data_IF_001534302744
#
_entry.id   IF_001534302744
#
_cell.length_a   1.000
_cell.length_b   1.000
_cell.length_c   1.000
_cell.angle_alpha   90.00
_cell.angle_beta   90.00
_cell.angle_gamma   90.00
#
_symmetry.space_group_name_H-M   'P 1'
#
loop_
_entity.id
_entity.type
_entity.pdbx_description
1 polymer ?
#
# COMPACT_ATOMS: atom_id res chain seq x y z
N UNK A 1 -0.72 -0.03 -0.64
CA UNK A 1 -1.88 -0.09 -1.27
C UNK A 1 -1.62 -1.40 -1.87
N UNK A 2 -0.43 -1.29 -2.66
CA UNK A 2 -0.28 -2.61 -3.61
C UNK A 2 0.03 -4.12 -2.60
N UNK A 3 0.61 -4.52 -1.20
CA UNK A 3 -0.01 -5.44 -0.90
C UNK A 3 -1.60 -5.68 -0.75
N UNK A 4 -2.37 -4.81 -0.17
CA UNK A 4 -3.93 -4.67 0.01
C UNK A 4 -4.40 -6.02 -1.50
N UNK A 5 -3.99 -5.06 -2.43
CA UNK A 5 -4.80 -5.86 -3.72
C UNK A 5 -4.31 -7.02 -4.44
N UNK A 6 -2.98 -7.81 -3.93
CA UNK A 6 -2.65 -8.93 -4.01
C UNK A 6 -2.62 -9.76 -2.95
N UNK A 7 -3.23 -9.31 -1.80
CA UNK A 7 -3.39 -10.54 -0.88
C UNK A 7 -4.99 -10.20 -0.43
N UNK A 8 -5.81 -9.04 -1.08
CA UNK A 8 -7.09 -9.28 -0.87
C UNK A 8 -7.82 -8.17 -1.69
N UNK A 9 -7.57 -9.31 -3.69
CA UNK A 9 -8.10 -8.17 -4.48
C UNK A 9 -9.69 -8.33 -4.71
N UNK A 10 -10.70 -9.19 -4.02
CA UNK A 10 -11.64 -9.51 -3.82
C UNK A 10 -12.60 -8.25 -3.13
N UNK A 11 -11.67 -7.92 -1.79
CA UNK A 11 -12.44 -6.80 -1.15
C UNK A 11 -12.00 -5.37 -1.67
N UNK A 12 -10.60 -5.33 -2.07
CA UNK A 12 -9.89 -4.07 -2.15
C UNK A 12 -9.78 -3.73 -3.28
N UNK A 13 -9.80 -4.34 -4.75
CA UNK A 13 -10.17 -4.20 -5.95
C UNK A 13 -11.14 -2.77 -6.45
N UNK A 14 -12.50 -3.57 -5.76
CA UNK A 14 -13.63 -2.33 -5.98
C UNK A 14 -13.35 -1.02 -5.09
N UNK A 15 -13.02 -1.02 -4.35
CA UNK A 15 -12.83 -0.15 -3.68
C UNK A 15 -11.59 1.06 -4.26
N UNK A 16 -10.89 0.27 -4.55
CA UNK A 16 -9.62 1.19 -5.07
C UNK A 16 -10.21 1.38 -6.34
N UNK A 17 -10.56 0.88 -7.34
CA UNK A 17 -11.32 1.54 -8.13
C UNK A 17 -12.24 2.55 -8.30
N UNK A 18 -13.56 2.37 -7.37
CA UNK A 18 -13.78 3.16 -6.76
C UNK A 18 -13.32 4.92 -6.56
N UNK A 19 -12.14 4.29 -5.74
CA UNK A 19 -11.03 6.06 -4.87
C UNK A 19 -10.86 6.47 -6.51
N UNK A 20 -10.45 5.45 -7.63
CA UNK A 20 -10.03 6.11 -8.85
C UNK A 20 -11.16 6.97 -9.99
N UNK A 21 -12.13 6.55 -9.57
CA UNK A 21 -13.09 7.11 -10.20
C UNK A 21 -13.28 8.65 -9.02
N UNK A 22 -13.63 8.05 -8.03
CA UNK A 22 -14.32 9.35 -7.39
C UNK A 22 -13.23 10.94 -7.21
N UNK A 23 -12.11 10.05 -6.45
CA UNK A 23 -11.03 11.52 -6.64
C UNK A 23 -10.42 11.43 -7.55
N UNK A 24 -9.74 10.35 -8.20
CA UNK A 24 -8.76 10.74 -9.40
C UNK A 24 -9.28 10.45 -10.57
N UNK A 25 -11.10 10.93 -11.10
CA UNK A 25 -11.41 11.18 -12.26
C UNK A 25 -10.98 10.47 -13.07
N UNK A 26 -11.04 9.07 -12.90
CA UNK A 26 -10.70 8.01 -14.05
C UNK A 26 -12.13 7.71 -14.62
N UNK A 27 -12.01 7.48 -15.85
CA UNK A 27 -13.34 6.99 -16.16
C UNK A 27 -14.12 5.22 -15.77
N UNK A 28 -14.97 5.13 -15.07
CA UNK A 28 -15.79 4.00 -14.43
C UNK A 28 -15.74 3.14 -15.73
N UNK A 29 -15.50 3.85 -16.77
CA UNK A 29 -16.14 2.44 -18.00
C UNK A 29 -14.86 1.36 -18.45
N UNK A 30 -13.72 2.34 -17.56
CA UNK A 30 -11.90 1.06 -17.78
C UNK A 30 -12.02 -0.25 -16.88
N UNK A 31 -13.20 -0.57 -15.66
CA UNK A 31 -13.62 -1.31 -15.27
C UNK A 31 -12.66 -1.63 -14.30
N UNK A 32 -13.03 -2.42 -12.76
CA UNK A 32 -12.74 -2.42 -11.94
C UNK A 32 -10.64 -2.75 -11.64
N UNK A 33 -10.52 -3.66 -12.17
CA UNK A 33 -8.96 -4.41 -12.60
C UNK A 33 -7.70 -3.21 -12.88
N UNK A 34 -8.09 -2.69 -13.94
CA UNK A 34 -7.58 -0.97 -14.68
C UNK A 34 -7.58 -0.20 -13.83
N UNK A 35 -8.97 0.63 -13.43
CA UNK A 35 -8.81 1.27 -12.29
C UNK A 35 -8.14 1.26 -10.97
N UNK A 36 -8.36 0.04 -10.46
CA UNK A 36 -7.65 -0.58 -9.15
C UNK A 36 -6.12 0.03 -9.42
N UNK A 37 -5.53 -0.75 -10.28
CA UNK A 37 -3.75 -0.60 -10.22
C UNK A 37 -3.74 0.85 -10.87
N UNK A 38 -4.12 1.77 -11.93
CA UNK A 38 -3.89 2.99 -11.94
C UNK A 38 -4.13 3.99 -10.74
N UNK A 39 -5.29 3.55 -10.19
CA UNK A 39 -5.29 4.32 -8.80
C UNK A 39 -3.94 4.23 -7.55
N UNK A 40 -3.36 3.30 -7.41
CA UNK A 40 -2.14 3.14 -6.94
C UNK A 40 -1.12 4.19 -7.56
N UNK A 41 -0.67 3.50 -9.10
CA UNK A 41 -0.38 4.39 -9.36
C UNK A 41 0.10 6.10 -9.60
N UNK A 42 -1.25 6.37 -10.19
CA UNK A 42 -1.69 7.81 -9.34
C UNK A 42 -1.56 8.55 -8.17
N UNK A 43 -1.72 7.54 -6.99
CA UNK A 43 -1.28 8.21 -5.79
C UNK A 43 -0.17 8.27 -5.70
N UNK A 44 0.84 7.19 -5.99
CA UNK A 44 2.51 7.83 -6.10
C UNK A 44 2.87 8.47 -6.97
N UNK A 45 2.25 9.07 -8.06
CA UNK A 45 2.78 10.34 -8.61
C UNK A 45 2.70 11.30 -8.17
N UNK A 46 0.84 11.44 -6.93
CA UNK A 46 0.88 12.75 -6.60
C UNK A 46 1.73 12.59 -5.78
N UNK A 47 2.02 11.87 -4.89
CA UNK A 47 3.07 12.10 -4.01
C UNK A 47 4.49 12.75 -4.18
N UNK A 48 4.52 11.96 -5.22
CA UNK A 48 5.81 12.89 -6.30
C UNK A 48 5.74 14.13 -6.51
N UNK A 49 4.96 14.33 -7.21
CA UNK A 49 4.49 15.73 -7.34
C UNK A 49 4.91 16.90 -6.34
N UNK A 50 4.52 16.16 -4.96
CA UNK A 50 4.42 16.94 -3.77
C UNK A 50 5.85 17.07 -3.39
N UNK A 51 6.94 16.29 -3.89
CA UNK A 51 8.23 16.81 -3.50
C UNK A 51 8.54 15.26 -2.47
N UNK A 52 7.32 14.28 -2.04
CA UNK A 52 7.87 13.45 -1.15
C UNK A 52 8.42 12.56 -2.03
N UNK A 53 9.61 12.06 -1.07
CA UNK A 53 10.22 11.14 -1.64
C UNK A 53 9.97 9.48 -1.48
N UNK A 54 9.72 8.66 -2.60
CA UNK A 54 9.07 7.73 -2.78
C UNK A 54 9.61 6.16 -2.11
N UNK A 55 10.81 6.15 -1.85
CA UNK A 55 11.21 4.90 -0.98
C UNK A 55 11.33 5.15 0.27
N UNK A 56 11.90 3.99 0.92
CA UNK A 56 12.91 4.22 2.06
C UNK A 56 14.47 4.69 1.85
N UNK A 57 15.00 3.60 0.82
CA UNK A 57 16.08 4.33 0.17
C UNK A 57 16.60 5.82 0.16
N UNK A 58 15.58 6.65 0.04
CA UNK A 58 15.51 8.27 -0.46
C UNK A 58 15.72 8.58 0.89
N UNK A 59 15.27 7.92 1.65
CA UNK A 59 15.81 8.65 3.08
C UNK A 59 17.16 7.72 4.06
N UNK A 60 17.63 6.94 3.20
CA UNK A 60 18.82 5.95 4.12
C UNK A 60 18.82 4.88 4.63
N UNK A 61 17.33 4.20 4.29
CA UNK A 61 16.76 3.65 5.03
C UNK A 61 16.54 1.86 4.28
N UNK A 62 17.57 0.87 4.73
CA UNK A 62 17.69 -0.47 4.17
C UNK A 62 16.71 -1.37 5.00
N UNK A 63 17.42 -2.78 4.62
CA UNK A 63 16.51 -3.94 5.12
C UNK A 63 17.14 -4.29 6.50
N UNK A 64 18.42 -3.45 6.70
CA UNK A 64 18.73 -4.30 8.27
C UNK A 64 17.75 -4.02 9.55
N UNK A 65 17.22 -3.05 9.80
CA UNK A 65 16.11 -3.17 10.90
C UNK A 65 14.99 -3.56 10.02
N UNK A 66 14.35 -4.13 9.50
CA UNK A 66 12.75 -4.35 8.80
C UNK A 66 12.27 -5.24 10.04
N UNK A 67 13.37 -6.38 10.54
CA UNK A 67 12.75 -7.25 11.13
C UNK A 67 12.21 -6.57 12.93
N UNK A 68 12.79 -6.01 13.21
CA UNK A 68 12.83 -5.00 14.21
C UNK A 68 11.91 -4.06 14.08
N UNK A 69 11.46 -3.37 12.89
CA UNK A 69 10.66 -2.51 12.57
C UNK A 69 8.95 -3.21 12.51
N UNK A 70 9.02 -4.42 12.33
CA UNK A 70 8.09 -5.46 12.06
C UNK A 70 7.44 -5.78 13.56
N UNK A 71 8.73 -6.54 14.06
CA UNK A 71 8.28 -6.34 16.23
C UNK A 71 7.89 -5.55 16.61
N UNK A 72 8.20 -4.34 16.01
CA UNK A 72 7.49 -3.02 16.84
C UNK A 72 6.38 -2.79 16.81
N UNK A 73 6.35 -2.70 15.30
CA UNK A 73 4.64 -2.50 15.11
C UNK A 73 3.51 -3.33 15.49
N UNK A 74 3.81 -5.03 15.57
CA UNK A 74 3.15 -5.73 16.34
C UNK A 74 2.88 -5.86 17.92
N UNK A 75 4.26 -5.06 18.13
CA UNK A 75 3.97 -4.92 20.00
C UNK A 75 4.03 -3.90 20.49
N UNK A 76 3.76 -2.62 19.98
CA UNK A 76 3.81 -1.39 20.15
C UNK A 76 2.97 -0.43 19.77
N UNK A 77 2.29 -0.96 18.81
CA UNK A 77 1.45 0.11 18.20
C UNK A 77 0.46 -0.35 18.30
N UNK A 78 -1.01 0.09 18.36
CA UNK A 78 -2.42 -0.11 18.43
C UNK A 78 -3.74 -0.19 17.50
N UNK A 79 -3.33 -1.94 17.48
CA UNK A 79 -4.58 -2.52 15.91
C UNK A 79 -4.40 -3.99 16.38
N UNK A 80 -5.26 -4.28 15.73
CA UNK A 80 -5.68 -5.61 15.43
C UNK A 80 -5.56 -6.14 13.81
N UNK A 81 -4.29 -6.29 13.48
CA UNK A 81 -3.66 -6.06 11.83
C UNK A 81 -4.13 -7.57 11.34
N UNK A 82 -4.98 -8.40 12.27
CA UNK A 82 -5.68 -9.45 11.73
C UNK A 82 -6.68 -8.82 10.87
N UNK A 83 -7.28 -7.97 11.30
CA UNK A 83 -8.63 -7.19 10.99
C UNK A 83 -8.42 -5.97 9.84
N UNK A 84 -7.21 -5.86 9.42
CA UNK A 84 -7.58 -5.07 8.29
C UNK A 84 -7.37 -5.51 6.78
N UNK A 85 -7.80 -4.88 5.80
CA UNK A 85 -8.40 -4.77 4.76
C UNK A 85 -7.74 -6.29 3.95
N UNK A 86 -6.40 -6.27 4.05
CA UNK A 86 -5.47 -7.63 3.98
C UNK A 86 -4.98 -7.87 5.21
N UNK A 87 -5.17 -9.04 5.76
CA UNK A 87 -4.51 -9.17 7.29
C UNK A 87 -3.04 -9.51 7.13
N UNK A 88 -2.52 -8.59 7.79
CA UNK A 88 -1.16 -8.53 8.25
C UNK A 88 -0.21 -9.31 9.60
N UNK A 89 0.41 -9.56 9.02
CA UNK A 89 1.56 -10.55 10.12
C UNK A 89 2.76 -9.87 10.18
N UNK A 90 3.86 -10.62 10.73
CA UNK A 90 5.26 -10.30 10.62
C UNK A 90 5.79 -9.92 9.30
N UNK A 91 5.80 -11.42 8.79
CA UNK A 91 6.36 -11.23 7.53
C UNK A 91 5.69 -10.27 6.49
N UNK A 92 4.42 -10.26 6.47
CA UNK A 92 3.43 -9.03 5.26
C UNK A 92 4.02 -7.58 6.13
N UNK A 93 4.10 -7.64 7.58
CA UNK A 93 4.81 -6.16 7.09
C UNK A 93 6.54 -5.52 6.55
N UNK A 94 7.00 -7.15 6.41
CA UNK A 94 8.84 -7.26 6.26
C UNK A 94 8.48 -6.84 4.44
N UNK A 95 7.88 -7.74 3.95
CA UNK A 95 7.02 -7.64 2.77
C UNK A 95 6.71 -6.22 2.04
N UNK A 96 6.30 -5.42 2.79
CA UNK A 96 5.95 -4.03 2.59
C UNK A 96 6.58 -3.12 2.57
N UNK A 97 7.56 -3.23 3.90
CA UNK A 97 8.46 -2.63 4.18
C UNK A 97 10.04 -2.51 2.36
N UNK A 98 9.84 -4.01 2.24
CA UNK A 98 10.84 -4.60 1.08
C UNK A 98 9.78 -4.02 -0.33
N UNK A 99 8.89 -4.23 -0.69
CA UNK A 99 8.45 -3.19 -1.36
C UNK A 99 8.58 -1.66 -1.54
N UNK A 100 8.89 -1.27 -0.83
CA UNK A 100 9.35 0.57 -0.33
C UNK A 100 10.21 0.48 -0.47
N UNK A 101 11.90 -0.14 -0.53
CA UNK A 101 12.78 -0.11 -0.83
C UNK A 101 13.23 0.66 -2.08
#
# INVERSE_FOLDING_TARGET
MRYCLEHNPAVVAPKFAQYGVNVLGFNPADGVDVNARKAIERTADFFRSLGITQTLRDFGIDDTHFGEMADHVLTAWFGDYSKSFAPIDRAGIIEILTASL
#
